data_IF_541716879630
#
_entry.id   IF_541716879630
#
_cell.length_a   1.000
_cell.length_b   1.000
_cell.length_c   1.000
_cell.angle_alpha   90.00
_cell.angle_beta   90.00
_cell.angle_gamma   90.00
#
_symmetry.space_group_name_H-M   'P 1'
#
loop_
_entity.id
_entity.type
_entity.pdbx_description
1 polymer ?
#
# COMPACT_ATOMS: atom_id res chain seq x y z
N UNK A 1 5.21 -0.21 1.26
CA UNK A 1 4.24 0.87 0.70
C UNK A 1 2.84 0.11 0.90
N UNK A 2 2.05 0.17 1.57
CA UNK A 2 0.78 -0.54 1.92
C UNK A 2 -0.13 0.70 0.75
N UNK A 3 -0.96 -0.51 0.27
CA UNK A 3 -1.99 0.36 -1.18
C UNK A 3 -3.46 -0.39 -0.34
N UNK A 4 -4.37 0.43 -0.47
CA UNK A 4 -5.57 0.15 -0.59
C UNK A 4 -6.06 0.06 -2.18
N UNK A 5 -6.58 -1.10 -2.40
CA UNK A 5 -7.53 -1.20 -3.35
C UNK A 5 -8.68 -1.42 -3.13
N UNK A 6 -9.40 -0.96 -1.91
CA UNK A 6 -10.88 -1.07 -2.26
C UNK A 6 -11.68 -0.30 -2.47
N UNK A 7 -12.94 -0.49 -2.29
CA UNK A 7 -14.32 0.57 -3.24
C UNK A 7 -14.24 1.51 -3.60
N UNK A 8 -13.16 2.71 -2.63
CA UNK A 8 -13.17 3.79 -2.88
C UNK A 8 -11.96 4.85 -3.33
N UNK A 9 -10.95 3.50 -3.72
CA UNK A 9 -9.77 3.60 -5.00
C UNK A 9 -9.95 3.36 -6.07
N UNK A 10 -11.24 2.95 -6.67
CA UNK A 10 -11.60 2.38 -7.56
C UNK A 10 -12.15 3.69 -8.44
N UNK A 11 -12.56 5.54 -7.21
CA UNK A 11 -13.48 6.31 -7.85
C UNK A 11 -12.22 6.70 -8.69
N UNK A 12 -13.18 7.90 -10.15
CA UNK A 12 -12.09 8.35 -10.70
C UNK A 12 -11.93 9.51 -10.17
N UNK A 13 -10.65 10.11 -10.83
CA UNK A 13 -10.26 11.30 -10.76
C UNK A 13 -9.93 11.50 -11.95
N UNK A 14 -10.59 12.68 -12.70
CA UNK A 14 -10.80 12.87 -14.09
C UNK A 14 -11.14 11.34 -15.04
N UNK A 15 -10.22 11.22 -15.47
CA UNK A 15 -10.81 9.77 -16.65
C UNK A 15 -10.04 8.63 -15.86
N UNK A 16 -9.11 8.70 -14.77
CA UNK A 16 -8.23 7.78 -13.99
C UNK A 16 -8.85 7.50 -12.65
N UNK A 17 -8.54 6.08 -12.60
CA UNK A 17 -8.84 5.99 -11.27
C UNK A 17 -8.09 6.20 -10.21
N UNK A 18 -8.51 6.69 -8.72
CA UNK A 18 -7.43 6.93 -7.58
C UNK A 18 -6.38 6.21 -7.47
N UNK A 19 -7.00 4.72 -7.72
CA UNK A 19 -5.82 2.96 -7.78
C UNK A 19 -4.50 3.45 -8.74
N UNK A 20 -5.27 3.95 -9.71
CA UNK A 20 -3.68 3.86 -11.02
C UNK A 20 -2.83 5.16 -10.71
N UNK A 21 -3.62 6.37 -9.85
CA UNK A 21 -2.31 7.17 -9.37
C UNK A 21 -1.47 6.70 -8.21
N UNK A 22 -2.34 6.27 -7.41
CA UNK A 22 -1.74 5.50 -6.07
C UNK A 22 -0.42 4.16 -6.42
N UNK A 23 -0.87 3.34 -7.93
CA UNK A 23 0.00 2.53 -8.17
C UNK A 23 1.39 2.99 -8.52
N UNK A 24 1.25 4.41 -9.87
CA UNK A 24 2.19 4.96 -10.31
C UNK A 24 3.22 5.83 -9.12
N UNK A 25 2.70 6.87 -8.49
CA UNK A 25 3.68 6.56 -7.04
C UNK A 25 4.29 5.49 -6.30
N UNK A 26 3.87 4.60 -5.75
CA UNK A 26 3.94 3.68 -5.64
C UNK A 26 5.64 3.17 -6.60
N UNK A 27 4.95 3.08 -7.58
CA UNK A 27 6.37 2.48 -8.60
C UNK A 27 7.38 3.53 -8.48
N UNK A 28 7.14 4.69 -8.79
CA UNK A 28 7.97 5.89 -8.68
C UNK A 28 9.38 5.96 -7.10
N UNK A 29 8.01 6.20 -6.41
CA UNK A 29 8.84 5.89 -5.27
C UNK A 29 9.57 4.95 -5.09
N UNK A 30 9.35 3.17 -5.69
CA UNK A 30 10.08 2.12 -5.65
C UNK A 30 11.26 2.28 -6.31
N UNK A 31 11.20 2.89 -7.21
CA UNK A 31 12.10 3.22 -8.55
C UNK A 31 13.49 3.59 -8.01
N UNK A 32 12.66 5.24 -7.62
CA UNK A 32 14.15 5.70 -6.88
C UNK A 32 14.87 5.22 -5.45
N UNK A 33 13.89 4.62 -4.81
CA UNK A 33 14.51 3.76 -3.26
C UNK A 33 15.39 2.87 -3.74
N UNK A 34 15.15 1.83 -4.53
CA UNK A 34 15.69 1.02 -4.92
C UNK A 34 17.31 1.45 -5.65
N UNK A 35 16.92 2.64 -6.59
CA UNK A 35 18.43 2.68 -7.26
C UNK A 35 19.21 3.66 -5.94
N UNK A 36 18.73 3.88 -4.33
CA UNK A 36 19.01 4.63 -3.71
C UNK A 36 20.15 4.06 -2.66
N UNK A 37 19.69 2.32 -3.09
CA UNK A 37 19.87 0.76 -2.10
C UNK A 37 19.15 0.64 -1.16
N UNK A 38 17.94 1.68 -0.88
CA UNK A 38 17.01 1.17 0.14
C UNK A 38 15.91 -0.19 -0.07
N UNK A 39 15.54 -0.69 0.90
CA UNK A 39 14.59 -1.89 0.69
C UNK A 39 13.17 -1.58 0.11
N UNK A 40 12.61 -1.95 -0.32
CA UNK A 40 11.28 -1.55 -0.73
C UNK A 40 10.34 -2.84 -0.61
N UNK A 41 9.45 -3.04 0.28
CA UNK A 41 8.14 -3.80 0.39
C UNK A 41 6.95 -3.59 0.02
N UNK A 42 5.76 -4.16 -0.61
CA UNK A 42 4.20 -3.83 -0.74
C UNK A 42 4.00 -4.69 -0.23
N UNK A 43 2.54 -4.31 0.33
CA UNK A 43 1.53 -5.03 0.96
C UNK A 43 -0.24 -4.28 -0.05
N UNK A 44 -1.01 -4.73 -0.38
CA UNK A 44 -1.79 -4.95 -0.96
C UNK A 44 -3.12 -5.04 -0.45
N UNK A 45 -4.24 -4.67 0.09
CA UNK A 45 -5.70 -4.56 1.29
C UNK A 45 -6.93 -4.39 0.63
N UNK A 46 -7.74 -4.64 0.92
CA UNK A 46 -9.41 -4.17 1.10
C UNK A 46 -9.64 -4.27 1.85
N UNK A 47 -10.48 -5.49 2.16
CA UNK A 47 -11.12 -6.31 3.41
C UNK A 47 -10.51 -7.02 4.24
N UNK A 48 -9.66 -7.10 3.09
CA UNK A 48 -8.37 -8.36 3.78
C UNK A 48 -6.92 -8.23 2.78
N UNK A 49 -5.84 -8.80 3.65
CA UNK A 49 -4.51 -8.41 2.78
C UNK A 49 -4.90 -9.48 1.74
N UNK A 50 -4.65 -8.84 0.47
CA UNK A 50 -4.34 -9.30 -1.07
C UNK A 50 -3.23 -10.06 -1.57
N UNK A 51 -1.92 -9.18 -1.45
CA UNK A 51 -0.94 -9.12 -1.89
C UNK A 51 0.46 -9.03 -0.56
N UNK A 52 1.23 -9.83 -0.60
CA UNK A 52 2.31 -9.24 0.19
C UNK A 52 3.78 -9.26 -0.62
N UNK A 53 4.65 -8.37 -0.68
CA UNK A 53 6.39 -8.58 -1.50
C UNK A 53 7.30 -8.11 -0.59
N UNK A 54 7.95 -9.05 0.10
CA UNK A 54 8.36 -8.70 1.14
C UNK A 54 10.31 -7.73 0.87
N UNK A 55 10.36 -6.56 1.77
CA UNK A 55 11.67 -5.67 1.84
C UNK A 55 12.82 -6.13 1.14
N UNK A 56 12.96 -5.76 -0.32
CA UNK A 56 14.61 -6.35 -0.71
C UNK A 56 14.72 -5.29 -1.55
N UNK A 57 16.30 -5.04 -1.69
CA UNK A 57 16.91 -4.00 -3.14
C UNK A 57 17.12 -4.60 -4.19
N UNK A 58 17.52 -3.56 -4.45
CA UNK A 58 18.41 -4.07 -5.97
C UNK A 58 17.31 -4.05 -7.49
N UNK A 59 17.48 -4.12 -8.69
CA UNK A 59 16.55 -3.61 -9.73
C UNK A 59 15.51 -5.02 -9.62
N UNK A 60 16.12 -6.28 -9.58
CA UNK A 60 15.08 -7.66 -9.76
C UNK A 60 14.03 -6.73 -8.76
N UNK A 61 13.78 -6.24 -7.10
CA UNK A 61 12.72 -6.17 -6.34
C UNK A 61 11.91 -4.69 -7.16
N UNK A 62 12.41 -4.33 -8.12
CA UNK A 62 11.52 -3.24 -8.54
C UNK A 62 11.11 -4.13 -9.73
N UNK A 63 11.05 -4.90 -10.16
CA UNK A 63 10.64 -5.44 -11.59
C UNK A 63 9.32 -6.71 -10.80
N UNK A 64 9.69 -6.92 -9.53
CA UNK A 64 8.43 -7.89 -9.01
C UNK A 64 7.52 -7.19 -8.48
N UNK A 65 8.16 -6.03 -8.15
CA UNK A 65 6.94 -4.98 -7.32
C UNK A 65 6.07 -4.40 -8.49
N UNK A 66 6.59 -3.87 -9.75
CA UNK A 66 6.01 -3.62 -11.39
C UNK A 66 5.09 -4.80 -11.82
N UNK A 67 5.21 -6.14 -11.56
CA UNK A 67 4.39 -6.90 -11.91
C UNK A 67 3.41 -7.55 -10.93
N UNK A 68 4.01 -7.23 -9.98
CA UNK A 68 2.15 -7.14 -8.74
C UNK A 68 1.51 -6.16 -9.25
N UNK A 69 2.19 -4.71 -8.85
CA UNK A 69 1.55 -3.50 -9.07
C UNK A 69 0.40 -3.74 -10.49
N UNK A 70 0.95 -4.49 -11.46
CA UNK A 70 0.29 -4.42 -13.16
C UNK A 70 -1.06 -5.34 -12.85
N UNK A 71 -0.78 -6.47 -11.75
CA UNK A 71 -1.79 -7.63 -12.15
C UNK A 71 -2.67 -7.11 -10.18
N UNK A 72 -2.88 -6.00 -9.81
CA UNK A 72 -3.57 -5.36 -9.25
C UNK A 72 -4.90 -5.01 -9.65
N UNK A 73 -5.99 -5.79 -9.23
CA UNK A 73 -7.82 -5.21 -9.46
C UNK A 73 -8.39 -4.61 -8.66
N UNK A 74 -8.41 -3.40 -8.33
CA UNK A 74 -9.57 -2.94 -7.60
C UNK A 74 -10.90 -3.69 -6.93
N UNK A 75 -11.27 -4.25 -5.89
CA UNK A 75 -12.18 -4.60 -5.16
C UNK A 75 -13.68 -3.61 -4.70
N UNK A 76 -14.84 -4.21 -4.65
CA UNK A 76 -15.83 -3.60 -4.26
C UNK A 76 -16.18 -3.28 -3.09
N UNK A 77 -15.58 -3.79 -1.89
CA UNK A 77 -15.35 -3.80 -0.67
C UNK A 77 -14.93 -2.84 -0.08
N UNK A 78 -15.25 -2.02 1.24
CA UNK A 78 -14.45 -1.07 2.22
C UNK A 78 -12.76 -1.71 2.93
N UNK A 79 -12.32 -1.01 3.32
CA UNK A 79 -10.88 -1.77 3.21
C UNK A 79 -11.48 -1.97 4.62
N UNK A 80 -10.34 -3.00 5.64
CA UNK A 80 -10.35 -3.25 6.57
C UNK A 80 -8.96 -2.93 6.98
N UNK A 81 -8.69 -1.42 7.47
CA UNK A 81 -7.36 -1.59 8.15
C UNK A 81 -6.91 -2.16 9.28
N UNK A 82 -7.98 -2.41 10.34
CA UNK A 82 -7.22 -3.16 11.06
C UNK A 82 -6.59 -4.79 11.09
N UNK A 83 -7.07 -5.16 9.75
CA UNK A 83 -6.69 -6.73 9.72
C UNK A 83 -5.37 -6.31 8.69
N UNK A 84 -5.24 -5.26 7.76
CA UNK A 84 -4.20 -5.12 7.11
C UNK A 84 -3.03 -4.66 7.95
N UNK A 85 -3.07 -3.82 8.87
CA UNK A 85 -2.10 -3.11 9.64
C UNK A 85 -1.69 -4.31 10.51
N UNK A 86 -2.69 -4.89 11.26
CA UNK A 86 -2.44 -6.62 12.36
C UNK A 86 -1.62 -6.99 11.46
N UNK A 87 -1.67 -7.51 9.95
CA UNK A 87 -0.61 -8.75 9.05
C UNK A 87 0.25 -7.81 8.99
N UNK A 88 0.07 -6.72 8.29
CA UNK A 88 1.91 -5.41 8.32
C UNK A 88 2.33 -5.73 9.26
N UNK A 89 2.04 -5.56 10.70
CA UNK A 89 2.71 -5.53 11.99
C UNK A 89 3.63 -6.70 12.58
N UNK A 90 2.67 -7.88 11.79
CA UNK A 90 3.08 -8.87 12.44
C UNK A 90 4.67 -9.84 11.25
N UNK A 91 4.64 -8.80 10.28
CA UNK A 91 5.50 -8.93 9.18
C UNK A 91 6.88 -8.29 9.59
N UNK A 92 6.30 -7.16 9.60
CA UNK A 92 7.57 -5.49 10.09
C UNK A 92 8.61 -5.83 11.08
N UNK A 93 9.56 -6.77 11.18
CA UNK A 93 10.36 -6.68 12.12
C UNK A 93 11.60 -5.31 12.50
N UNK A 94 11.47 -4.85 11.42
CA UNK A 94 12.30 -3.72 11.18
C UNK A 94 11.89 -2.02 11.24
N UNK A 95 12.78 -1.64 11.41
CA UNK A 95 12.44 0.01 12.00
C UNK A 95 12.10 0.75 10.58
N UNK A 96 11.22 1.34 9.86
CA UNK A 96 11.38 1.61 8.25
C UNK A 96 10.31 2.78 8.34
N UNK A 97 10.30 3.35 6.73
CA UNK A 97 9.03 3.92 6.17
C UNK A 97 8.09 3.93 6.07
N UNK A 98 6.88 3.97 6.53
CA UNK A 98 5.75 3.21 5.95
C UNK A 98 4.66 4.38 5.60
N UNK A 99 4.98 3.98 4.45
CA UNK A 99 3.83 5.03 3.14
C UNK A 99 2.27 4.21 3.01
N UNK A 100 1.25 4.83 3.34
CA UNK A 100 -0.01 4.38 3.30
C UNK A 100 -0.98 5.13 2.04
N UNK A 101 -1.14 4.25 1.24
CA UNK A 101 -1.50 4.82 -0.21
C UNK A 101 -3.43 4.43 0.01
N UNK A 102 -4.58 5.45 0.43
CA UNK A 102 -5.89 5.02 0.74
C UNK A 102 -6.42 6.48 0.44
N UNK A 103 -7.99 6.09 0.15
CA UNK A 103 -8.50 7.10 0.26
C UNK A 103 -9.20 7.53 1.58
N UNK A 104 -9.21 8.79 1.99
CA UNK A 104 -9.93 9.32 3.53
C UNK A 104 -11.35 10.03 3.24
N UNK A 105 -11.91 9.87 2.21
CA UNK A 105 -13.43 10.74 1.81
C UNK A 105 -13.79 10.70 3.13
N UNK A 106 -13.90 10.05 4.36
CA UNK A 106 -14.99 9.76 5.11
C UNK A 106 -14.01 10.07 6.66
N UNK A 107 -15.10 10.49 8.00
CA UNK A 107 -13.92 10.76 9.30
C UNK A 107 -14.21 9.26 9.45
N UNK A 108 -14.68 8.34 9.53
CA UNK A 108 -14.80 7.06 10.08
C UNK A 108 -13.82 6.43 9.79
N UNK A 109 -13.67 6.32 8.76
CA UNK A 109 -12.24 6.12 7.39
C UNK A 109 -10.98 6.57 7.85
N UNK A 110 -10.95 7.77 8.62
CA UNK A 110 -9.72 8.49 8.89
C UNK A 110 -9.47 7.77 10.18
N UNK A 111 -10.25 8.21 11.59
CA UNK A 111 -9.91 8.05 12.98
C UNK A 111 -9.66 6.34 12.86
N UNK A 112 -10.51 4.98 11.81
CA UNK A 112 -9.97 3.98 12.37
C UNK A 112 -8.36 3.79 11.45
N UNK A 113 -7.65 4.30 10.39
CA UNK A 113 -6.57 4.42 10.18
C UNK A 113 -5.52 5.30 10.94
N UNK A 114 -5.66 5.91 11.25
CA UNK A 114 -5.35 7.14 12.46
C UNK A 114 -5.15 6.03 13.89
N UNK A 115 -5.50 5.61 14.15
CA UNK A 115 -5.58 4.56 15.37
C UNK A 115 -4.78 3.25 15.05
N UNK A 116 -4.77 2.88 13.69
CA UNK A 116 -3.80 1.53 13.24
C UNK A 116 -2.25 2.54 13.43
N UNK A 117 -2.27 3.77 12.72
CA UNK A 117 -0.56 4.43 12.62
C UNK A 117 -0.19 4.43 13.44
N UNK A 118 -1.23 4.78 15.18
CA UNK A 118 -0.34 5.02 16.43
C UNK A 118 0.08 3.98 16.74
N UNK A 119 -0.39 2.35 16.82
CA UNK A 119 0.34 1.26 16.86
C UNK A 119 1.31 1.10 15.95
N UNK A 120 1.47 1.43 15.21
CA UNK A 120 2.87 0.78 14.21
C UNK A 120 3.83 1.90 15.01
N UNK A 121 4.03 3.10 15.91
CA UNK A 121 4.96 4.12 15.96
C UNK A 121 6.07 2.94 16.96
N UNK A 122 5.96 2.32 17.11
CA UNK A 122 7.38 1.58 18.00
C UNK A 122 8.68 1.42 17.52
#
# INVERSE_FOLDING_TARGET
>A
ALLDVGRMMRSPVGDVAKMDYAINAVLLLSYVAVQKGDRVGLLTFADTVLHTVAPRSGKAQFHRLLEQLYAVEGQRVEPHYGVAFGEFAARQHKRGLVLVFTDLTGSISTDALVAQMVRLRR
#
